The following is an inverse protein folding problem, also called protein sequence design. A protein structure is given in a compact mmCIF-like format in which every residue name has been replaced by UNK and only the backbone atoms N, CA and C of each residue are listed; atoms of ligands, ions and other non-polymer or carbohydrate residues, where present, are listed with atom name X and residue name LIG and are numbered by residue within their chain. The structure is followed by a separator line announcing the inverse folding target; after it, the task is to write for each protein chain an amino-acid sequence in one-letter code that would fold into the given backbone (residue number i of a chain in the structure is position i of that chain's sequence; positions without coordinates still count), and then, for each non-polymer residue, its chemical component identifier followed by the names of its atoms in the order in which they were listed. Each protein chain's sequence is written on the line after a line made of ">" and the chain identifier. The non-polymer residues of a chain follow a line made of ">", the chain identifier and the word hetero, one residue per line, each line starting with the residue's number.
data_IF_406150935140
#
_entry.id   IF_406150935140
#
_cell.length_a   1.000
_cell.length_b   1.000
_cell.length_c   1.000
_cell.angle_alpha   90.00
_cell.angle_beta   90.00
_cell.angle_gamma   90.00
#
_symmetry.space_group_name_H-M   'P 1'
#
loop_
_entity.id
_entity.type
_entity.pdbx_description
1 polymer ?
#
# COMPACT_ATOMS: atom_id res chain seq x y z
N UNK A 1 12.16 17.16 0.24
CA UNK A 1 13.49 16.95 -0.61
C UNK A 1 14.32 15.70 -0.49
N UNK A 2 14.83 14.87 -1.69
CA UNK A 2 15.37 13.57 -1.66
C UNK A 2 16.26 13.41 -0.38
N UNK A 3 17.48 15.11 -0.21
CA UNK A 3 18.62 15.18 0.83
C UNK A 3 17.79 14.80 2.41
N UNK A 4 16.36 15.86 2.63
CA UNK A 4 16.16 15.42 3.38
C UNK A 4 15.67 14.06 3.90
N UNK A 5 15.41 13.49 3.05
CA UNK A 5 14.41 12.24 3.57
C UNK A 5 15.52 11.39 3.43
N UNK A 6 16.84 10.97 2.95
CA UNK A 6 17.93 10.14 3.29
C UNK A 6 18.93 10.53 4.28
N UNK A 7 18.90 11.79 4.54
CA UNK A 7 20.13 11.93 5.48
C UNK A 7 19.94 12.60 6.74
N UNK A 8 18.17 12.73 7.26
CA UNK A 8 17.27 13.31 8.39
C UNK A 8 16.20 12.07 8.82
N UNK A 9 15.20 12.48 7.71
CA UNK A 9 14.28 11.73 8.06
C UNK A 9 14.05 9.99 8.15
N UNK A 10 15.03 8.98 7.31
CA UNK A 10 15.31 7.96 7.14
C UNK A 10 16.09 7.30 8.69
N UNK A 11 17.09 8.25 9.07
CA UNK A 11 18.27 7.87 10.34
C UNK A 11 17.37 8.06 11.69
N UNK A 12 16.21 9.24 11.50
CA UNK A 12 15.56 9.41 12.88
C UNK A 12 14.45 8.12 13.08
N UNK A 13 13.97 8.10 11.67
CA UNK A 13 12.95 7.46 11.73
C UNK A 13 13.01 5.59 11.98
N UNK A 14 13.62 5.16 11.02
CA UNK A 14 14.24 3.55 11.25
C UNK A 14 15.56 3.53 12.38
N UNK A 15 16.78 4.66 12.47
CA UNK A 15 17.61 3.98 12.95
C UNK A 15 17.42 4.28 14.59
N UNK A 16 17.40 5.74 14.56
CA UNK A 16 16.17 6.59 15.94
C UNK A 16 15.23 5.68 16.84
N UNK A 17 14.29 5.38 16.15
CA UNK A 17 13.40 4.49 17.14
C UNK A 17 14.03 3.24 17.64
N UNK A 18 15.11 2.98 16.84
CA UNK A 18 15.82 1.40 17.35
C UNK A 18 16.22 1.76 18.64
N UNK A 19 16.67 2.37 19.02
CA UNK A 19 17.34 2.86 20.50
C UNK A 19 15.90 3.25 21.62
N UNK A 20 15.31 3.41 21.13
CA UNK A 20 14.23 3.32 21.91
C UNK A 20 13.24 2.47 22.45
N UNK A 21 13.27 2.43 23.89
CA UNK A 21 12.44 1.14 24.47
C UNK A 21 11.40 1.38 24.08
N UNK A 22 10.19 -0.10 24.42
CA UNK A 22 9.23 -0.16 24.21
C UNK A 22 8.60 0.75 25.07
N UNK A 23 8.18 1.15 26.29
CA UNK A 23 8.31 2.36 27.36
C UNK A 23 7.99 3.61 26.54
N UNK A 24 8.92 3.79 25.60
CA UNK A 24 9.60 5.08 25.65
C UNK A 24 8.87 5.78 24.26
N UNK A 25 8.32 4.93 23.73
CA UNK A 25 7.63 5.16 22.16
C UNK A 25 6.69 5.93 21.70
N UNK A 26 5.87 6.29 23.47
CA UNK A 26 5.05 7.07 23.78
C UNK A 26 4.94 8.41 22.87
N UNK A 27 4.08 9.00 21.83
CA UNK A 27 4.05 9.73 21.24
C UNK A 27 3.27 11.41 22.02
N UNK A 28 3.29 12.39 22.31
CA UNK A 28 2.78 13.78 22.74
C UNK A 28 1.62 13.90 21.68
N UNK A 29 1.36 13.70 20.96
CA UNK A 29 0.55 13.83 19.69
C UNK A 29 -0.82 13.13 20.27
N UNK A 30 -0.53 11.74 20.94
CA UNK A 30 -1.61 10.73 21.27
C UNK A 30 -2.56 11.62 22.31
N UNK A 31 -1.88 12.60 23.45
CA UNK A 31 -2.02 13.00 24.76
C UNK A 31 -3.61 14.17 24.20
N UNK A 32 -3.35 14.66 22.55
CA UNK A 32 -4.52 15.85 22.32
C UNK A 32 -5.57 14.99 21.82
N UNK A 33 -5.73 13.63 21.09
CA UNK A 33 -6.44 12.57 21.04
C UNK A 33 -7.19 11.92 22.14
N UNK A 34 -7.05 12.01 23.38
CA UNK A 34 -7.27 11.17 24.27
C UNK A 34 -8.69 11.51 24.81
N UNK A 35 -9.28 13.44 24.92
CA UNK A 35 -10.51 13.33 24.90
C UNK A 35 -11.42 13.33 24.00
N UNK A 36 -11.11 12.42 22.50
CA UNK A 36 -12.34 11.28 21.77
C UNK A 36 -12.90 9.94 22.86
N UNK A 37 -12.03 9.95 23.37
CA UNK A 37 -12.33 8.51 24.27
C UNK A 37 -12.85 8.90 25.93
N UNK A 38 -13.02 10.08 26.46
CA UNK A 38 -13.49 10.38 27.55
C UNK A 38 -14.82 10.04 27.98
N UNK A 39 -15.83 10.27 27.31
CA UNK A 39 -17.35 9.33 26.96
C UNK A 39 -17.41 8.31 26.49
N UNK A 40 -16.43 7.60 26.19
CA UNK A 40 -16.56 6.45 25.72
C UNK A 40 -16.95 5.32 26.48
N UNK A 41 -17.56 4.51 26.76
CA UNK A 41 -17.76 3.09 27.95
C UNK A 41 -16.46 2.48 27.74
N UNK A 42 -15.31 2.18 28.84
CA UNK A 42 -14.09 1.23 28.90
C UNK A 42 -14.25 0.69 28.36
N UNK A 43 -15.10 -0.53 28.48
CA UNK A 43 -15.42 -2.10 27.87
C UNK A 43 -15.21 -2.55 26.43
N UNK A 44 -15.77 -0.92 25.68
CA UNK A 44 -16.09 -0.91 24.32
C UNK A 44 -14.28 -1.59 23.38
N UNK A 45 -14.13 -2.27 22.52
CA UNK A 45 -13.06 -2.43 21.93
C UNK A 45 -12.82 -1.66 21.52
N UNK A 46 -11.42 -1.10 21.25
CA UNK A 46 -11.20 0.02 19.96
C UNK A 46 -9.80 -0.45 18.93
N UNK A 47 -10.30 -0.39 18.19
CA UNK A 47 -9.22 -0.69 16.97
C UNK A 47 -8.74 -0.07 15.67
N UNK A 48 -7.49 0.38 16.58
CA UNK A 48 -6.29 1.92 15.75
C UNK A 48 -5.89 1.10 14.75
N UNK A 49 -5.76 1.77 13.42
CA UNK A 49 -4.91 1.58 12.48
C UNK A 49 -3.78 2.70 12.29
N UNK A 50 -3.55 3.54 13.38
CA UNK A 50 -2.70 4.15 13.71
C UNK A 50 -2.11 4.38 15.10
N UNK A 51 -0.52 4.43 15.89
CA UNK A 51 -0.31 4.57 16.66
C UNK A 51 -1.09 5.68 17.46
N UNK A 52 -1.13 7.07 17.05
CA UNK A 52 -1.28 8.05 18.17
C UNK A 52 -2.96 7.48 19.02
N UNK A 53 -4.31 6.99 17.83
CA UNK A 53 -5.55 6.85 18.49
C UNK A 53 -5.26 5.32 19.44
N UNK A 54 -4.44 4.27 19.20
CA UNK A 54 -3.97 3.21 19.80
C UNK A 54 -3.47 3.98 21.07
N UNK A 55 -2.48 4.77 21.20
CA UNK A 55 -1.38 5.07 22.30
C UNK A 55 -2.89 6.25 23.56
N UNK A 56 -3.66 6.98 22.61
CA UNK A 56 -4.68 7.87 23.58
C UNK A 56 -5.80 6.76 24.20
N UNK A 57 -6.23 5.94 23.39
CA UNK A 57 -7.35 5.02 24.29
C UNK A 57 -6.52 4.16 25.41
N UNK A 58 -5.11 3.91 25.17
CA UNK A 58 -5.36 3.18 26.32
C UNK A 58 -5.11 4.52 27.78
N UNK A 59 -4.39 5.64 27.03
CA UNK A 59 -4.42 6.48 27.85
C UNK A 59 -5.69 6.88 28.74
N UNK A 60 -6.72 7.14 28.21
CA UNK A 60 -7.94 7.45 28.33
C UNK A 60 -8.68 5.94 29.23
N UNK A 61 -7.73 5.04 29.33
CA UNK A 61 -7.94 3.55 30.17
C UNK A 61 -8.71 2.70 29.59
N UNK A 62 -9.28 2.75 28.12
CA UNK A 62 -9.72 1.64 27.35
C UNK A 62 -9.39 0.45 27.53
N UNK A 63 -10.26 -0.33 27.42
CA UNK A 63 -9.63 -2.00 28.78
C UNK A 63 -9.60 -3.02 27.15
N UNK A 64 -9.53 -2.60 25.98
CA UNK A 64 -9.50 -3.70 24.79
C UNK A 64 -8.69 -2.59 23.81
N UNK A 65 -8.08 -1.94 23.48
CA UNK A 65 -7.12 -1.76 22.88
C UNK A 65 -6.44 -2.61 21.32
N UNK A 66 -6.10 -2.25 20.56
CA UNK A 66 -6.10 -3.61 19.57
C UNK A 66 -5.30 -2.74 18.42
N UNK A 67 -4.05 -2.05 18.26
CA UNK A 67 -3.31 -1.33 17.25
C UNK A 67 -2.78 -2.45 16.15
N UNK A 68 -3.73 -2.02 14.86
CA UNK A 68 -3.28 -3.09 13.59
C UNK A 68 -2.22 -2.04 13.06
N UNK A 69 -1.36 -2.95 13.01
CA UNK A 69 0.15 -2.38 12.60
C UNK A 69 -0.09 -2.45 10.93
N UNK A 70 -0.35 -1.57 9.99
CA UNK A 70 -0.48 -1.66 8.78
C UNK A 70 0.98 -1.94 7.76
N UNK A 71 2.18 -1.14 8.45
CA UNK A 71 3.60 -1.72 7.60
C UNK A 71 4.38 -3.02 7.99
N UNK A 72 4.77 -3.78 7.35
CA UNK A 72 5.58 -4.85 6.87
C UNK A 72 6.98 -4.74 7.52
N UNK A 73 7.18 -3.60 8.33
CA UNK A 73 8.81 -3.21 8.72
C UNK A 73 8.65 -3.18 10.28
N UNK A 74 8.88 -3.66 11.21
CA UNK A 74 9.15 -2.88 12.39
C UNK A 74 9.85 -1.88 13.20
N UNK A 75 8.79 -1.27 13.13
CA UNK A 75 8.99 -0.26 13.77
C UNK A 75 8.84 0.01 15.46
N UNK A 76 9.60 0.66 16.29
CA UNK A 76 8.93 0.91 17.67
C UNK A 76 8.35 2.41 17.38
N UNK A 77 7.71 3.18 16.55
CA UNK A 77 7.13 3.87 16.47
C UNK A 77 5.66 4.06 15.86
N UNK A 78 5.60 2.40 15.86
CA UNK A 78 4.26 2.02 15.55
C UNK A 78 3.86 1.31 16.86
N UNK A 79 4.48 1.43 18.09
CA UNK A 79 4.66 0.87 19.26
C UNK A 79 3.62 1.62 20.08
N UNK A 80 2.46 0.88 20.69
CA UNK A 80 1.28 1.75 22.24
C UNK A 80 1.49 0.46 23.23
N UNK A 81 2.57 0.71 24.41
CA UNK A 81 2.40 0.19 25.67
C UNK A 81 0.46 0.06 26.04
N UNK A 82 0.47 -1.28 26.40
CA UNK A 82 -1.01 -1.65 27.00
C UNK A 82 -1.96 -1.66 25.89
N UNK A 83 -1.37 -2.07 24.44
CA UNK A 83 -2.29 -2.53 23.69
C UNK A 83 -1.96 -3.70 23.40
N UNK A 84 -3.03 -4.68 22.55
CA UNK A 84 -2.47 -5.89 21.48
C UNK A 84 -2.24 -5.36 20.00
N UNK A 85 -1.07 -5.78 19.45
CA UNK A 85 -0.66 -5.40 17.79
C UNK A 85 -1.01 -6.42 17.35
N UNK A 86 -1.12 -6.38 16.26
CA UNK A 86 -1.75 -7.13 15.28
C UNK A 86 -0.62 -6.94 13.72
N UNK A 87 -0.22 -7.72 13.11
CA UNK A 87 0.60 -7.86 12.12
C UNK A 87 0.58 -9.01 11.37
N UNK A 88 1.11 -8.36 9.84
CA UNK A 88 0.36 -9.31 8.84
C UNK A 88 1.36 -9.96 8.43
N UNK A 89 2.44 -10.37 9.01
CA UNK A 89 3.78 -11.48 8.41
C UNK A 89 4.22 -12.02 9.92
N UNK A 90 4.90 -12.92 9.19
CA UNK A 90 5.63 -13.83 10.47
C UNK A 90 7.57 -13.09 10.55
N UNK A 91 7.88 -12.42 9.55
CA UNK A 91 8.71 -11.81 9.56
C UNK A 91 8.79 -10.44 10.39
N UNK A 92 7.56 -9.61 10.22
CA UNK A 92 6.94 -8.79 10.96
C UNK A 92 6.87 -9.33 12.79
N UNK A 93 6.17 -10.44 12.63
CA UNK A 93 6.03 -10.43 14.27
C UNK A 93 7.61 -10.84 15.20
N UNK A 94 8.53 -11.53 14.39
CA UNK A 94 9.59 -11.86 14.68
C UNK A 94 10.36 -10.59 15.06
N UNK A 95 10.50 -9.28 14.13
CA UNK A 95 10.72 -8.40 14.00
C UNK A 95 10.34 -7.30 15.18
N UNK A 96 8.86 -7.64 15.55
CA UNK A 96 8.59 -6.68 16.66
C UNK A 96 8.88 -7.42 17.96
N UNK A 97 8.96 -8.22 18.35
CA UNK A 97 8.93 -9.64 19.05
C UNK A 97 10.40 -9.40 19.71
N UNK A 98 11.59 -9.09 18.50
CA UNK A 98 13.00 -8.55 19.08
C UNK A 98 13.68 -7.58 19.46
N UNK A 99 12.35 -6.52 18.29
CA UNK A 99 12.60 -5.03 18.19
C UNK A 99 14.16 -4.66 17.32
N UNK A 100 15.18 -5.44 17.09
CA UNK A 100 16.13 -5.33 16.53
C UNK A 100 16.24 -4.87 14.75
N UNK A 101 14.84 -4.98 14.15
CA UNK A 101 14.92 -5.17 12.39
C UNK A 101 15.53 -6.66 12.16
N UNK A 102 15.23 -6.63 10.71
CA UNK A 102 15.92 -7.55 10.06
C UNK A 102 17.50 -7.65 10.01
N UNK A 103 18.13 -6.72 10.32
CA UNK A 103 19.37 -6.27 9.94
C UNK A 103 20.40 -7.23 11.76
N UNK A 104 19.99 -7.26 13.18
CA UNK A 104 19.97 -8.01 13.38
C UNK A 104 21.15 -7.06 14.66
N UNK A 105 21.34 -6.20 13.81
CA UNK A 105 22.18 -5.05 14.87
C UNK A 105 22.20 -4.24 15.83
N UNK A 106 20.94 -4.46 16.97
CA UNK A 106 21.03 -4.23 17.99
C UNK A 106 19.22 -4.06 18.95
N UNK A 107 19.39 -5.06 19.95
CA UNK A 107 18.53 -5.68 20.28
C UNK A 107 17.76 -4.42 21.56
N UNK A 108 16.55 -3.73 21.10
CA UNK A 108 15.92 -3.16 21.97
C UNK A 108 15.35 -4.22 23.51
N UNK A 109 14.42 -3.96 24.77
CA UNK A 109 13.45 -4.53 25.27
C UNK A 109 12.55 -5.13 24.42
N UNK A 110 12.96 -6.42 24.63
CA UNK A 110 11.59 -6.74 23.64
C UNK A 110 10.18 -6.62 23.74
N UNK A 111 8.61 -6.78 23.33
CA UNK A 111 7.96 -6.52 24.11
C UNK A 111 7.05 -8.16 24.38
N UNK A 112 6.61 -7.75 24.98
CA UNK A 112 5.96 -9.13 25.91
C UNK A 112 4.85 -10.05 24.66
N UNK A 113 5.16 -11.26 24.79
CA UNK A 113 5.10 -12.06 24.29
C UNK A 113 2.84 -12.28 24.04
N UNK A 114 2.51 -11.77 24.88
CA UNK A 114 0.62 -11.60 24.77
C UNK A 114 0.49 -10.15 23.99
N UNK A 115 1.44 -9.52 24.03
CA UNK A 115 1.07 -8.01 23.84
C UNK A 115 1.16 -7.90 21.83
N UNK A 116 1.54 -8.95 21.15
CA UNK A 116 1.76 -8.91 20.00
C UNK A 116 1.05 -10.48 19.02
N UNK A 117 0.26 -10.09 18.34
CA UNK A 117 -0.49 -11.33 17.62
C UNK A 117 -0.19 -11.68 15.88
N UNK A 118 0.14 -12.18 15.12
CA UNK A 118 0.19 -12.66 14.05
C UNK A 118 -1.35 -12.65 13.54
N UNK A 119 -1.88 -12.17 12.48
CA UNK A 119 -3.43 -12.07 12.17
C UNK A 119 -3.89 -12.12 10.48
N UNK A 120 -2.59 -12.18 9.66
CA UNK A 120 -2.12 -12.19 8.25
C UNK A 120 -2.89 -10.71 7.48
N UNK A 121 -2.91 -10.83 6.70
CA UNK A 121 -3.29 -9.36 5.81
C UNK A 121 -4.16 -8.78 6.04
N UNK A 122 -4.39 -7.65 5.78
CA UNK A 122 -5.17 -6.91 6.00
C UNK A 122 -5.64 -5.97 4.77
N UNK A 123 -6.58 -6.84 4.24
CA UNK A 123 -7.08 -7.00 2.38
C UNK A 123 -8.51 -6.60 2.84
N UNK A 124 -8.87 -5.35 1.71
CA UNK A 124 -10.68 -5.64 1.60
C UNK A 124 -10.88 -6.57 1.47
N UNK A 125 -12.25 -6.97 2.18
CA UNK A 125 -13.27 -7.84 2.10
C UNK A 125 -13.62 -8.46 0.28
N UNK A 126 -14.00 -7.38 -0.24
CA UNK A 126 -13.90 -7.41 -1.97
C UNK A 126 -12.61 -8.44 -2.56
N UNK A 127 -11.66 -7.63 -2.32
CA UNK A 127 -10.59 -8.35 -3.10
C UNK A 127 -10.49 -9.64 -2.83
N UNK A 128 -10.76 -10.21 -1.24
CA UNK A 128 -10.54 -11.25 -0.64
C UNK A 128 -11.52 -12.47 -1.06
N UNK A 129 -12.80 -11.85 -1.81
CA UNK A 129 -14.05 -12.76 -1.77
C UNK A 129 -14.02 -13.14 -3.12
N UNK A 130 -12.83 -12.56 -3.90
CA UNK A 130 -13.25 -12.79 -5.28
C UNK A 130 -11.23 -13.47 -6.07
N UNK A 131 -10.66 -13.53 -4.94
CA UNK A 131 -9.15 -14.17 -5.06
C UNK A 131 -9.49 -15.08 -6.50
N UNK A 132 -10.03 -16.12 -6.20
CA UNK A 132 -10.11 -17.08 -7.04
C UNK A 132 -10.53 -17.37 -8.86
N UNK A 133 -12.14 -16.14 -8.87
CA UNK A 133 -12.67 -15.74 -9.70
C UNK A 133 -11.63 -15.04 -10.71
N UNK A 134 -10.69 -13.97 -9.92
CA UNK A 134 -9.88 -12.95 -10.59
C UNK A 134 -8.68 -13.30 -11.26
N UNK A 135 -8.33 -14.83 -10.48
CA UNK A 135 -6.80 -15.53 -10.82
C UNK A 135 -7.57 -16.80 -11.93
N UNK A 136 -8.62 -17.10 -12.15
CA UNK A 136 -8.78 -17.88 -12.97
C UNK A 136 -9.57 -16.56 -14.24
N UNK A 137 -9.56 -15.63 -14.19
CA UNK A 137 -10.46 -15.09 -15.37
C UNK A 137 -8.82 -14.32 -15.92
N UNK A 138 -7.64 -13.90 -15.11
CA UNK A 138 -6.51 -14.16 -15.49
C UNK A 138 -5.67 -14.64 -16.24
N UNK A 139 -5.72 -16.28 -15.57
CA UNK A 139 -5.74 -17.35 -16.26
C UNK A 139 -5.90 -17.20 -17.98
N UNK A 140 -7.72 -16.97 -18.19
CA UNK A 140 -8.43 -17.24 -19.25
C UNK A 140 -7.56 -16.26 -20.09
N UNK A 141 -7.35 -14.97 -19.52
CA UNK A 141 -6.92 -13.77 -20.70
C UNK A 141 -5.82 -14.43 -21.39
N UNK A 142 -4.93 -15.00 -20.85
CA UNK A 142 -3.52 -15.30 -21.31
C UNK A 142 -3.54 -16.29 -21.93
N UNK A 143 -4.39 -17.46 -21.37
CA UNK A 143 -4.70 -18.53 -22.53
C UNK A 143 -5.42 -17.92 -24.04
N UNK A 144 -6.63 -17.34 -23.81
CA UNK A 144 -6.96 -16.43 -24.97
C UNK A 144 -6.12 -15.68 -25.65
N UNK A 145 -4.88 -15.20 -25.33
CA UNK A 145 -3.82 -14.46 -25.82
C UNK A 145 -4.34 -13.04 -26.09
N UNK A 146 -5.02 -12.42 -25.07
CA UNK A 146 -5.53 -11.54 -24.30
C UNK A 146 -4.99 -10.31 -24.57
N UNK A 147 -4.66 -8.46 -24.57
CA UNK A 147 -4.12 -8.07 -24.28
C UNK A 147 -3.92 -8.26 -22.66
N UNK A 148 -2.41 -7.64 -22.58
CA UNK A 148 -1.88 -7.94 -21.19
C UNK A 148 -2.09 -6.67 -20.78
N UNK A 149 -3.13 -6.39 -19.55
CA UNK A 149 -3.38 -5.42 -18.51
C UNK A 149 -2.36 -4.87 -17.52
N UNK A 150 -1.71 -3.91 -17.59
CA UNK A 150 -1.11 -3.27 -16.62
C UNK A 150 -1.88 -2.46 -15.72
N UNK A 151 -1.52 -1.92 -14.25
CA UNK A 151 -1.78 -1.17 -13.89
C UNK A 151 -1.04 -0.67 -13.04
N UNK A 152 -1.04 0.90 -13.12
CA UNK A 152 0.41 1.97 -12.65
C UNK A 152 -0.56 2.22 -11.48
N UNK A 153 -0.28 2.40 -10.58
CA UNK A 153 -0.51 3.19 -9.11
C UNK A 153 0.30 4.35 -8.83
N UNK A 154 0.31 5.22 -8.83
CA UNK A 154 0.85 6.44 -8.47
C UNK A 154 0.89 6.59 -6.98
N UNK A 155 0.98 6.33 -6.29
CA UNK A 155 0.73 6.10 -4.76
C UNK A 155 1.61 7.59 -4.33
N UNK A 156 0.68 8.01 -2.91
CA UNK A 156 1.11 9.10 -2.12
C UNK A 156 2.37 10.21 -2.50
N UNK A 157 2.17 11.11 -2.28
CA UNK A 157 3.40 12.04 -2.39
C UNK A 157 3.31 12.36 -4.23
N UNK A 158 2.94 11.11 -4.90
CA UNK A 158 3.72 11.66 -6.51
C UNK A 158 4.53 11.32 -6.92
N UNK A 159 5.57 10.55 -6.21
CA UNK A 159 6.93 10.26 -5.86
C UNK A 159 7.31 9.38 -7.31
N UNK A 160 8.54 9.58 -8.02
CA UNK A 160 8.68 8.69 -9.50
C UNK A 160 8.52 8.61 -10.61
N UNK A 161 7.58 9.80 -10.54
CA UNK A 161 7.00 10.24 -11.76
C UNK A 161 7.63 9.73 -13.29
N UNK A 162 9.42 10.25 -13.34
CA UNK A 162 10.23 9.38 -14.51
C UNK A 162 10.38 8.35 -14.68
N UNK A 163 10.06 7.36 -13.66
CA UNK A 163 9.88 5.86 -13.94
C UNK A 163 8.75 5.43 -14.59
N UNK A 164 7.72 5.70 -14.13
CA UNK A 164 6.40 6.27 -14.51
C UNK A 164 6.57 6.37 -15.79
N UNK A 165 7.18 7.50 -16.44
CA UNK A 165 6.59 7.86 -17.87
C UNK A 165 7.69 7.29 -18.64
N UNK A 166 8.69 6.18 -17.98
CA UNK A 166 9.68 5.87 -19.37
C UNK A 166 9.07 4.04 -19.54
N UNK A 167 8.46 3.51 -18.53
CA UNK A 167 7.20 2.51 -18.34
C UNK A 167 6.04 2.67 -19.68
N UNK A 168 5.62 3.90 -19.76
CA UNK A 168 4.51 4.27 -20.20
C UNK A 168 4.90 4.36 -21.43
N UNK A 169 6.34 4.85 -21.66
CA UNK A 169 6.45 4.67 -23.04
C UNK A 169 7.21 4.07 -23.75
N UNK A 170 7.85 2.75 -22.58
CA UNK A 170 8.07 1.44 -23.29
C UNK A 170 6.93 0.39 -23.75
N UNK A 171 5.42 0.80 -23.15
CA UNK A 171 4.81 0.39 -23.41
C UNK A 171 3.62 0.41 -24.66
N UNK A 172 3.73 1.82 -24.87
CA UNK A 172 3.36 2.54 -25.94
C UNK A 172 3.58 1.95 -27.43
N UNK A 173 4.26 1.29 -28.34
CA UNK A 173 4.49 0.34 -29.00
C UNK A 173 3.23 -0.99 -28.70
N UNK A 174 3.23 -1.27 -27.76
CA UNK A 174 2.51 -2.83 -27.28
C UNK A 174 1.10 -2.25 -27.44
N UNK A 175 0.56 -1.04 -26.86
CA UNK A 175 -0.82 -0.54 -26.55
C UNK A 175 -1.42 -0.80 -27.87
N UNK A 176 -0.21 0.12 -28.64
CA UNK A 176 -1.12 0.56 -29.95
C UNK A 176 -0.91 -0.68 -30.64
N UNK A 177 -0.31 -1.78 -30.84
CA UNK A 177 -0.22 -3.02 -31.48
C UNK A 177 -1.45 -4.11 -30.90
N UNK A 178 -2.33 -3.55 -30.30
CA UNK A 178 -3.25 -4.21 -28.95
C UNK A 178 -3.11 -5.47 -28.45
N UNK A 179 -1.50 -5.19 -28.11
CA UNK A 179 -0.90 -6.23 -27.26
C UNK A 179 -1.07 -6.11 -25.88
N UNK A 180 -1.22 -5.05 -25.51
CA UNK A 180 -1.30 -4.73 -23.69
C UNK A 180 -2.50 -3.49 -24.01
N UNK A 181 -3.33 -3.44 -22.76
CA UNK A 181 -3.45 -2.12 -22.14
C UNK A 181 -2.98 -1.77 -20.68
N UNK A 182 -3.20 -0.33 -20.63
CA UNK A 182 -2.82 0.30 -19.70
C UNK A 182 -4.01 0.75 -18.87
N UNK A 183 -3.91 1.05 -17.62
CA UNK A 183 -4.60 1.53 -16.58
C UNK A 183 -3.68 2.49 -15.88
N UNK A 184 -4.24 3.66 -15.64
CA UNK A 184 -3.01 4.19 -14.79
C UNK A 184 -3.92 5.17 -13.62
N UNK A 185 -3.96 4.51 -12.41
CA UNK A 185 -4.46 5.87 -11.38
C UNK A 185 -3.49 6.70 -10.80
N UNK A 186 -3.85 8.06 -11.03
CA UNK A 186 -3.10 8.84 -10.09
C UNK A 186 -3.66 9.73 -8.93
N UNK A 187 -4.53 8.61 -8.05
CA UNK A 187 -5.55 8.87 -6.85
C UNK A 187 -5.61 10.02 -7.04
N UNK A 188 -5.85 10.83 -6.20
CA UNK A 188 -6.04 12.15 -5.87
C UNK A 188 -5.08 13.39 -6.05
N UNK A 189 -4.14 13.03 -6.90
CA UNK A 189 -2.84 13.56 -7.59
C UNK A 189 -3.02 14.07 -9.00
N UNK A 190 -3.73 14.97 -9.54
CA UNK A 190 -4.17 15.50 -10.17
C UNK A 190 -3.05 15.78 -10.99
N UNK A 191 -1.63 16.67 -10.27
CA UNK A 191 -0.27 17.26 -10.65
C UNK A 191 -0.01 15.76 -11.32
N UNK A 192 0.39 14.69 -11.01
CA UNK A 192 0.94 13.69 -11.45
C UNK A 192 0.49 13.28 -12.68
N UNK A 193 -0.89 13.63 -12.89
CA UNK A 193 -1.23 13.01 -14.62
C UNK A 193 -0.51 14.06 -15.45
N UNK A 194 -1.24 15.81 -14.44
CA UNK A 194 -0.39 16.84 -16.08
C UNK A 194 1.51 16.67 -16.14
N UNK A 195 2.03 16.32 -15.19
CA UNK A 195 3.31 15.92 -15.21
C UNK A 195 3.35 14.37 -16.45
N UNK A 196 2.97 13.18 -16.21
CA UNK A 196 3.05 12.46 -17.03
C UNK A 196 2.72 12.95 -18.44
N UNK A 197 1.38 13.23 -18.80
CA UNK A 197 0.94 14.21 -20.04
C UNK A 197 2.43 14.72 -20.60
N UNK A 198 2.81 16.05 -19.73
CA UNK A 198 4.24 16.72 -20.16
C UNK A 198 5.25 15.65 -21.03
N UNK A 199 5.37 14.82 -19.98
CA UNK A 199 6.62 13.61 -20.22
C UNK A 199 6.00 12.66 -21.79
N UNK A 200 5.34 12.73 -21.49
CA UNK A 200 4.31 11.08 -22.33
C UNK A 200 3.20 12.54 -23.30
N UNK A 201 3.51 12.90 -24.26
CA UNK A 201 2.72 13.37 -24.80
C UNK A 201 1.52 12.52 -25.71
N UNK A 202 1.49 11.61 -26.00
CA UNK A 202 0.76 10.78 -26.73
C UNK A 202 -0.42 10.53 -25.42
N UNK A 203 -0.45 10.28 -24.10
CA UNK A 203 -1.46 10.49 -23.29
C UNK A 203 -2.03 11.28 -23.63
N UNK A 204 -2.18 12.38 -23.99
CA UNK A 204 -3.28 13.49 -24.56
C UNK A 204 -4.21 13.40 -25.33
N UNK A 205 -4.06 12.37 -26.51
CA UNK A 205 -4.92 12.22 -27.45
C UNK A 205 -5.42 10.20 -27.62
N UNK A 206 -4.41 9.52 -26.44
CA UNK A 206 -4.78 8.34 -26.89
C UNK A 206 -5.70 7.55 -24.89
N UNK A 207 -5.82 8.10 -24.12
CA UNK A 207 -5.99 7.82 -23.18
C UNK A 207 -7.90 8.20 -23.00
N UNK A 208 -8.53 7.42 -22.50
CA UNK A 208 -10.03 7.35 -21.98
C UNK A 208 -9.41 7.90 -20.43
N UNK A 209 -10.21 9.38 -20.27
CA UNK A 209 -10.36 9.91 -18.57
C UNK A 209 -11.55 9.35 -18.08
N UNK A 210 -11.22 9.24 -16.92
CA UNK A 210 -11.95 8.57 -15.72
C UNK A 210 -11.87 9.62 -14.70
N UNK A 211 -12.01 11.21 -14.47
CA UNK A 211 -11.53 11.89 -13.66
C UNK A 211 -12.80 12.68 -13.33
N UNK A 212 -12.83 12.48 -11.88
CA UNK A 212 -14.19 12.74 -10.98
C UNK A 212 -15.42 12.36 -11.56
N UNK A 213 -15.49 10.96 -12.23
CA UNK A 213 -16.49 10.58 -12.64
C UNK A 213 -16.71 8.80 -11.74
N UNK A 214 -17.11 8.81 -10.43
CA UNK A 214 -17.00 7.58 -9.62
C UNK A 214 -18.16 6.44 -10.15
N UNK A 215 -18.78 6.72 -10.75
CA UNK A 215 -19.93 5.90 -11.57
C UNK A 215 -19.32 5.49 -13.00
N UNK A 216 -18.80 6.07 -13.38
CA UNK A 216 -18.01 5.81 -14.80
C UNK A 216 -16.72 4.46 -14.68
N UNK A 217 -15.86 5.17 -13.71
CA UNK A 217 -14.95 4.66 -12.53
C UNK A 217 -15.43 2.84 -12.35
N UNK A 218 -16.98 2.69 -11.86
CA UNK A 218 -17.71 1.66 -11.12
C UNK A 218 -17.86 1.02 -12.60
N UNK A 219 -18.12 1.04 -13.21
CA UNK A 219 -18.90 0.69 -14.78
C UNK A 219 -18.25 0.05 -15.58
N UNK A 220 -16.55 0.96 -15.67
CA UNK A 220 -15.25 0.70 -16.58
C UNK A 220 -14.97 -0.65 -15.64
N UNK A 221 -14.84 -0.48 -14.43
CA UNK A 221 -14.29 -1.74 -13.47
C UNK A 221 -15.03 -3.01 -13.50
N UNK A 222 -16.32 -2.85 -13.38
CA UNK A 222 -16.96 -4.35 -13.32
C UNK A 222 -17.00 -4.66 -15.30
N UNK A 223 -17.15 -3.91 -16.17
CA UNK A 223 -17.19 -4.50 -17.61
C UNK A 223 -15.48 -4.96 -17.79
N UNK A 224 -14.57 -4.77 -17.19
CA UNK A 224 -12.92 -5.18 -17.61
C UNK A 224 -13.00 -6.44 -16.91
N UNK A 225 -13.75 -6.83 -15.94
CA UNK A 225 -14.00 -8.22 -15.29
C UNK A 225 -13.82 -9.20 -16.46
N UNK A 226 -14.83 -9.25 -17.13
CA UNK A 226 -15.23 -10.10 -17.95
C UNK A 226 -14.92 -9.66 -19.69
N UNK A 227 -15.25 -8.44 -20.01
CA UNK A 227 -14.89 -7.64 -21.58
C UNK A 227 -13.57 -7.79 -21.41
N UNK A 228 -13.24 -7.21 -22.85
CA UNK A 228 -11.63 -7.06 -23.90
C UNK A 228 -11.52 -5.86 -23.26
N UNK A 229 -10.59 -4.99 -23.03
CA UNK A 229 -9.98 -4.03 -22.53
C UNK A 229 -8.89 -3.48 -23.23
N UNK A 230 -8.73 -2.60 -23.71
CA UNK A 230 -7.99 -2.06 -25.10
C UNK A 230 -7.72 -0.73 -24.62
N UNK A 231 -6.39 -0.35 -25.22
CA UNK A 231 -5.77 1.56 -24.94
C UNK A 231 -5.58 1.55 -23.96
N UNK A 232 -5.30 3.20 -23.22
CA UNK A 232 -5.14 3.43 -22.07
C UNK A 232 -6.07 3.95 -21.24
N UNK A 233 -6.53 3.56 -20.23
CA UNK A 233 -7.54 4.53 -19.00
C UNK A 233 -6.82 5.00 -18.17
N UNK A 234 -7.18 6.22 -17.88
CA UNK A 234 -6.77 6.82 -16.64
C UNK A 234 -7.78 7.52 -15.72
N UNK A 235 -7.09 7.50 -14.58
CA UNK A 235 -8.13 7.62 -13.28
C UNK A 235 -7.35 8.54 -12.51
N UNK A 236 -8.52 9.75 -11.87
CA UNK A 236 -8.29 10.55 -10.70
C UNK A 236 -9.67 10.73 -10.07
N UNK A 237 -9.31 10.82 -8.79
CA UNK A 237 -10.65 11.54 -8.34
C UNK A 237 -10.01 12.46 -7.37
N UNK A 238 -10.64 13.38 -7.07
CA UNK A 238 -10.44 13.94 -5.58
C UNK A 238 -10.79 13.43 -4.14
N UNK A 239 -11.70 12.68 -4.12
CA UNK A 239 -12.33 12.02 -3.21
C UNK A 239 -11.29 11.16 -2.83
N UNK A 240 -10.38 11.31 -1.67
CA UNK A 240 -9.43 10.01 -1.41
C UNK A 240 -9.97 8.86 -1.15
N UNK A 241 -11.45 8.23 -0.51
CA UNK A 241 -11.56 7.26 -0.34
C UNK A 241 -12.48 6.48 -2.23
N UNK A 242 -12.54 7.34 -2.97
CA UNK A 242 -13.02 6.90 -4.37
C UNK A 242 -11.25 6.46 -4.91
N UNK A 243 -10.23 7.78 -4.23
CA UNK A 243 -8.73 7.26 -5.22
C UNK A 243 -8.63 5.91 -4.77
N UNK A 244 -8.42 5.63 -3.44
CA UNK A 244 -8.10 4.64 -2.76
C UNK A 244 -8.47 3.45 -3.46
N UNK A 245 -10.54 3.53 -3.28
CA UNK A 245 -10.82 2.28 -3.90
C UNK A 245 -11.06 2.08 -5.41
N UNK A 246 -10.84 3.15 -6.32
CA UNK A 246 -10.36 2.70 -7.24
C UNK A 246 -9.36 1.54 -7.39
N UNK A 247 -8.31 1.69 -6.71
CA UNK A 247 -7.14 1.05 -7.31
C UNK A 247 -7.59 -0.82 -6.63
N UNK A 248 -8.29 -0.57 -5.93
CA UNK A 248 -9.46 -2.01 -5.40
C UNK A 248 -10.20 -2.67 -6.47
N UNK A 249 -10.36 -2.09 -7.29
CA UNK A 249 -11.56 -2.28 -7.99
C UNK A 249 -10.51 -2.46 -9.58
N UNK A 250 -9.34 -1.84 -9.45
CA UNK A 250 -8.82 -2.03 -11.13
C UNK A 250 -8.07 -3.25 -10.76
N UNK A 251 -7.53 -3.21 -9.46
CA UNK A 251 -6.78 -4.55 -9.08
C UNK A 251 -7.31 -6.01 -9.50
N UNK A 252 -8.40 -5.92 -9.41
CA UNK A 252 -9.41 -7.38 -9.80
C UNK A 252 -9.45 -7.88 -11.36
N UNK A 253 -9.05 -6.59 -12.10
CA UNK A 253 -9.27 -6.85 -13.71
C UNK A 253 -7.89 -6.87 -14.47
N UNK A 254 -6.83 -6.50 -13.59
CA UNK A 254 -5.26 -6.54 -14.35
C UNK A 254 -4.89 -7.26 -14.52
N UNK A 255 -3.65 -7.71 -15.02
CA UNK A 255 -3.08 -8.46 -14.94
C UNK A 255 -1.26 -8.73 -14.37
N UNK A 256 -1.11 -7.47 -14.26
CA UNK A 256 0.24 -7.37 -14.13
C UNK A 256 0.21 -5.85 -13.33
N UNK A 257 0.32 -5.82 -11.77
CA UNK A 257 0.56 -4.68 -11.04
C UNK A 257 2.01 -3.61 -10.74
N UNK A 258 1.96 -2.53 -11.41
CA UNK A 258 3.39 -1.91 -11.48
C UNK A 258 3.08 -0.96 -10.33
N UNK A 259 3.87 -0.81 -9.20
CA UNK A 259 3.50 -0.59 -7.97
C UNK A 259 5.28 -0.55 -6.95
N UNK A 260 5.46 0.91 -6.49
CA UNK A 260 6.30 0.80 -5.17
C UNK A 260 5.61 -0.67 -4.10
N UNK A 261 6.92 -0.96 -3.62
CA UNK A 261 6.33 -2.00 -2.54
C UNK A 261 5.67 -1.17 -1.74
N UNK A 262 4.51 -1.68 -1.02
CA UNK A 262 3.23 -1.30 -0.51
C UNK A 262 2.59 -2.52 0.53
N UNK A 263 1.95 -1.68 0.66
CA UNK A 263 0.31 -2.98 1.56
C UNK A 263 -0.43 -3.40 0.72
N UNK A 264 -0.65 -2.58 -0.90
CA UNK A 264 -1.20 -3.44 -1.61
C UNK A 264 -0.30 -4.99 -2.60
N UNK A 265 0.56 -5.16 -1.82
CA UNK A 265 1.59 -5.96 -2.02
C UNK A 265 0.61 -7.76 -1.53
N UNK A 266 -0.03 -7.78 -1.17
CA UNK A 266 -0.75 -8.38 -0.15
C UNK A 266 -2.02 -9.05 -1.01
N UNK A 267 -2.57 -8.63 -2.10
CA UNK A 267 -3.62 -9.00 -3.24
C UNK A 267 -2.60 -10.09 -4.36
N UNK A 268 -3.16 -11.44 -4.45
CA UNK A 268 -2.36 -12.29 -5.35
C UNK A 268 -2.69 -11.95 -7.21
N UNK A 269 -1.93 -10.81 -7.25
CA UNK A 269 -1.65 -10.53 -8.62
C UNK A 269 -0.42 -10.12 -8.77
N UNK A 270 0.35 -10.90 -10.14
CA UNK A 270 1.51 -10.28 -10.42
C UNK A 270 2.40 -9.17 -10.61
N UNK A 271 3.31 -8.63 -9.87
CA UNK A 271 3.57 -7.75 -8.97
C UNK A 271 4.67 -7.32 -9.71
N UNK A 272 5.07 -6.00 -10.35
CA UNK A 272 6.54 -5.34 -10.73
C UNK A 272 6.85 -4.24 -9.77
N UNK A 273 7.53 -4.33 -8.76
CA UNK A 273 8.11 -3.61 -7.98
C UNK A 273 8.94 -2.35 -8.54
N UNK A 274 8.43 -1.28 -8.70
CA UNK A 274 9.63 -0.05 -8.91
C UNK A 274 10.44 0.01 -7.85
N UNK A 275 10.96 1.23 -7.76
CA UNK A 275 12.13 1.54 -6.51
C UNK A 275 10.84 2.30 -5.50
N UNK A 276 11.18 1.66 -4.10
CA UNK A 276 11.14 1.50 -3.01
C UNK A 276 10.66 3.61 -2.39
N UNK A 277 10.29 3.92 -1.91
CA UNK A 277 9.78 5.81 -1.24
C UNK A 277 11.15 5.61 -0.30
N UNK A 278 10.93 5.18 0.88
CA UNK A 278 11.35 4.73 2.36
C UNK A 278 11.56 3.47 2.35
N UNK A 279 12.84 3.16 3.27
CA UNK A 279 13.43 1.87 3.50
C UNK A 279 12.11 0.99 4.19
N UNK A 280 11.32 0.96 4.87
CA UNK A 280 10.42 0.20 5.86
C UNK A 280 9.73 -0.85 4.62
N UNK A 281 9.44 0.23 3.53
CA UNK A 281 8.84 -0.72 2.35
C UNK A 281 9.75 -1.95 1.55
N UNK A 282 11.02 -2.12 1.87
CA UNK A 282 11.82 -3.43 1.34
C UNK A 282 11.25 -4.70 2.03
N UNK A 283 10.32 -5.02 2.75
CA UNK A 283 10.01 -6.07 3.68
C UNK A 283 8.60 -6.46 2.59
N UNK A 284 7.97 -5.45 1.86
CA UNK A 284 6.57 -5.85 1.25
C UNK A 284 7.16 -6.71 -0.35
N UNK A 285 8.58 -6.08 -0.74
CA UNK A 285 8.91 -6.86 -1.85
C UNK A 285 9.80 -7.87 -1.75
N UNK A 286 10.29 -7.80 -0.33
CA UNK A 286 10.72 -9.22 -0.64
C UNK A 286 9.84 -10.31 -0.29
N UNK A 287 8.70 -9.89 0.81
CA UNK A 287 7.28 -11.13 0.69
C UNK A 287 6.81 -11.38 -0.39
N UNK A 288 6.81 -10.49 -1.11
CA UNK A 288 6.23 -10.45 -2.52
C UNK A 288 6.82 -11.56 -3.17
N UNK A 289 8.28 -11.39 -3.57
CA UNK A 289 9.53 -12.13 -4.44
C UNK A 289 9.48 -13.71 -3.56
N UNK A 290 8.70 -13.96 -2.09
CA UNK A 290 9.22 -15.26 -1.54
C UNK A 290 7.92 -16.01 -2.10
N UNK A 291 6.87 -15.58 -1.78
CA UNK A 291 5.61 -15.94 -2.24
C UNK A 291 4.89 -16.31 -3.49
N UNK A 292 6.17 -15.99 -4.37
CA UNK A 292 6.27 -15.82 -6.16
C UNK A 292 4.97 -15.28 -6.22
N UNK A 293 4.73 -13.65 -6.30
CA UNK A 293 3.64 -12.93 -6.85
C UNK A 293 4.14 -11.69 -7.36
N UNK A 294 5.67 -11.46 -7.04
CA UNK A 294 6.39 -9.93 -7.07
C UNK A 294 7.54 -10.29 -7.42
N UNK A 295 8.00 -9.45 -7.68
CA UNK A 295 9.40 -8.97 -8.41
C UNK A 295 10.12 -8.54 -6.84
N UNK A 296 11.59 -8.55 -6.75
CA UNK A 296 12.00 -7.82 -6.08
C UNK A 296 12.34 -6.13 -6.98
N UNK A 297 12.83 -5.34 -6.24
CA UNK A 297 12.65 -4.10 -6.50
C UNK A 297 13.35 -3.96 -7.51
N UNK A 298 12.67 -3.29 -9.10
CA UNK A 298 13.27 -3.34 -9.97
C UNK A 298 14.25 -1.56 -10.09
N UNK A 299 15.29 -1.30 -10.08
CA UNK A 299 16.34 0.32 -10.22
C UNK A 299 16.18 0.62 -11.75
#
# INVERSE_FOLDING_TARGET
>A
SKLFNRFVWEPVNYEGFKNITYNSTDQKNSELMTGIFKNIPKDIPVVATHVWPAQAAVHAGMERVVNAIPDNWPMALHLAEGSIHTVQTHSSLLGYRMLNGMDGRRILKPMPADSIMYTGHYIDHELVSNIDNDCAARIMRAKKKRPVRFLLTIGGAGAQREIFSAIISFLMPYIKAGKAALYINVGDYKEAWDELTGNVSELNKEAVLHFDRWDDTKNFANEALTGDVRGIHAFYHENIFEAVYCTNLLMRSCDVLVTKPSELAFYPVPKLFIKRVGGHEKWGAIHSAEIGDGTYECT
#
